data_IF_866059936641
#
_entry.id   IF_866059936641
#
_cell.length_a   1.000
_cell.length_b   1.000
_cell.length_c   1.000
_cell.angle_alpha   90.00
_cell.angle_beta   90.00
_cell.angle_gamma   90.00
#
_symmetry.space_group_name_H-M   'P 1'
#
loop_
_entity.id
_entity.type
_entity.pdbx_description
1 polymer ?
#
# COMPACT_ATOMS: atom_id res chain seq x y z
N UNK A 1 -24.05 0.79 -3.93
CA UNK A 1 -23.70 0.77 -4.80
C UNK A 1 -22.33 1.73 -5.06
N UNK A 2 -21.53 1.38 -5.19
CA UNK A 2 -20.09 2.13 -5.49
C UNK A 2 -19.40 3.46 -6.04
N UNK A 3 -19.62 4.52 -5.70
CA UNK A 3 -19.68 5.58 -6.71
C UNK A 3 -18.57 5.18 -7.92
N UNK A 4 -18.25 6.23 -8.60
CA UNK A 4 -17.30 6.29 -9.41
C UNK A 4 -15.89 6.79 -8.54
N UNK A 5 -16.46 7.50 -8.10
CA UNK A 5 -15.10 8.40 -7.22
C UNK A 5 -14.19 7.75 -6.37
N UNK A 6 -15.47 7.28 -5.38
CA UNK A 6 -15.12 6.06 -4.33
C UNK A 6 -14.24 4.92 -4.71
N UNK A 7 -14.45 4.14 -5.98
CA UNK A 7 -13.99 3.30 -6.88
C UNK A 7 -12.49 3.91 -7.04
N UNK A 8 -12.42 4.46 -7.94
CA UNK A 8 -11.15 5.45 -8.05
C UNK A 8 -9.96 5.17 -7.20
N UNK A 9 -10.67 5.91 -6.33
CA UNK A 9 -9.63 6.04 -4.83
C UNK A 9 -9.15 5.01 -3.91
N UNK A 10 -10.28 4.08 -4.41
CA UNK A 10 -9.91 2.59 -3.26
C UNK A 10 -9.10 2.10 -3.93
N UNK A 11 -9.00 2.15 -5.80
CA UNK A 11 -8.11 1.73 -6.16
C UNK A 11 -6.49 2.10 -6.75
N UNK A 12 -6.67 3.72 -6.08
CA UNK A 12 -5.49 4.34 -6.01
C UNK A 12 -4.89 4.17 -4.68
N UNK A 13 -5.64 3.69 -3.50
CA UNK A 13 -5.26 3.84 -2.43
C UNK A 13 -4.41 2.22 -2.41
N UNK A 14 -5.29 1.06 -2.81
CA UNK A 14 -4.52 -0.03 -3.15
C UNK A 14 -3.58 -0.28 -4.38
N UNK A 15 -3.30 -0.03 -5.02
CA UNK A 15 -1.96 -0.05 -5.98
C UNK A 15 -1.10 0.77 -5.23
N UNK A 16 -1.34 1.72 -4.23
CA UNK A 16 0.06 2.69 -4.06
C UNK A 16 0.73 1.45 -2.51
N UNK A 17 -0.39 0.60 -2.07
CA UNK A 17 -0.35 0.17 -0.97
C UNK A 17 0.65 -1.31 -1.61
N UNK A 18 0.29 -1.93 -2.52
CA UNK A 18 0.57 -3.07 -3.20
C UNK A 18 2.72 -2.54 -4.08
N UNK A 19 2.46 -1.12 -4.27
CA UNK A 19 3.81 -0.72 -4.98
C UNK A 19 4.56 -0.58 -3.85
N UNK A 20 4.48 0.22 -2.60
CA UNK A 20 5.11 -0.20 -1.33
C UNK A 20 5.66 -1.61 -0.95
N UNK A 21 4.64 -2.17 -0.85
CA UNK A 21 4.98 -3.63 -0.15
C UNK A 21 6.16 -4.29 -1.09
N UNK A 22 6.12 -4.07 -2.81
CA UNK A 22 7.49 -4.58 -3.42
C UNK A 22 8.10 -3.94 -3.50
N UNK A 23 8.30 -2.72 -3.51
CA UNK A 23 9.65 -1.87 -3.18
C UNK A 23 10.49 -2.42 -2.24
N UNK A 24 9.56 -3.25 -0.87
CA UNK A 24 10.34 -3.66 -0.01
C UNK A 24 10.28 -5.41 0.12
N UNK A 25 9.88 -6.05 -0.73
CA UNK A 25 10.46 -7.17 -1.41
C UNK A 25 11.23 -7.56 -2.82
N UNK A 26 12.57 -6.98 -2.80
CA UNK A 26 13.03 -7.14 -3.68
C UNK A 26 12.98 -8.85 -5.00
N UNK A 27 13.19 -9.69 -3.78
CA UNK A 27 13.08 -10.77 -3.52
C UNK A 27 12.01 -11.71 -3.69
N UNK A 28 11.11 -11.32 -4.04
CA UNK A 28 9.74 -11.98 -4.48
C UNK A 28 9.44 -12.60 -3.18
N UNK A 29 9.71 -12.59 -2.28
CA UNK A 29 9.87 -13.89 -1.16
C UNK A 29 7.74 -13.52 -0.85
N UNK A 30 7.38 -12.64 -1.28
CA UNK A 30 5.89 -12.23 -0.65
C UNK A 30 5.73 -12.15 0.87
N UNK A 31 7.03 -11.35 1.79
CA UNK A 31 7.08 -10.94 2.70
C UNK A 31 7.75 -9.73 2.68
N UNK A 32 7.11 -8.72 3.49
CA UNK A 32 7.61 -7.49 3.53
C UNK A 32 7.98 -6.79 4.90
N UNK A 33 8.81 -6.99 6.07
CA UNK A 33 9.24 -6.18 6.94
C UNK A 33 8.80 -4.89 7.04
N UNK A 34 8.14 -3.95 8.34
CA UNK A 34 8.41 -2.93 8.25
C UNK A 34 8.76 -2.60 10.01
N UNK A 35 9.64 -1.32 10.14
CA UNK A 35 9.34 -0.85 11.51
C UNK A 35 7.95 -0.59 11.74
N UNK A 36 7.59 -0.84 12.85
CA UNK A 36 6.86 0.41 13.31
C UNK A 36 6.27 1.53 12.68
N UNK A 37 7.13 2.38 13.30
CA UNK A 37 7.33 3.73 12.38
C UNK A 37 7.07 4.06 11.33
N UNK A 38 8.01 3.00 10.05
CA UNK A 38 7.86 2.86 8.59
C UNK A 38 6.31 2.76 8.37
N UNK A 39 5.56 1.38 9.27
CA UNK A 39 4.72 1.19 8.75
C UNK A 39 3.07 2.44 9.00
N UNK A 40 3.78 2.82 10.30
CA UNK A 40 2.90 4.52 10.39
C UNK A 40 3.00 5.05 9.28
N UNK A 41 4.00 5.53 8.78
CA UNK A 41 4.25 6.64 7.79
C UNK A 41 3.46 6.25 6.38
N UNK A 42 3.82 4.99 5.96
CA UNK A 42 3.49 4.20 4.72
C UNK A 42 1.96 3.97 4.58
N UNK A 43 1.30 4.11 5.66
CA UNK A 43 -0.15 3.30 5.64
C UNK A 43 -1.11 4.46 6.20
N UNK A 44 -0.67 5.46 6.37
CA UNK A 44 -1.34 6.81 7.28
C UNK A 44 -1.63 7.65 7.13
N UNK A 45 -0.36 8.25 6.85
CA UNK A 45 -0.26 9.41 5.87
C UNK A 45 0.21 9.09 4.87
N UNK A 46 -0.08 8.51 3.40
CA UNK A 46 -0.07 8.28 1.93
C UNK A 46 -1.29 8.90 0.99
#
# INVERSE_FOLDING_TARGET
>A
MITFDDYIMCAVRLKTMIDIFRERDPDLTNTATFTMEEWIEKTLYS
#
